data_IF_010287782685
#
_entry.id   IF_010287782685
#
_cell.length_a   1.000
_cell.length_b   1.000
_cell.length_c   1.000
_cell.angle_alpha   90.00
_cell.angle_beta   90.00
_cell.angle_gamma   90.00
#
_symmetry.space_group_name_H-M   'P 1'
#
loop_
_entity.id
_entity.type
_entity.pdbx_description
1 polymer ?
#
# COMPACT_ATOMS: atom_id res chain seq x y z
N UNK A 1 -4.04 0.51 -19.88
CA UNK A 1 -4.74 -0.11 -18.82
C UNK A 1 -3.71 -0.94 -17.74
N UNK A 2 -4.16 -0.79 -16.74
CA UNK A 2 -3.34 -2.11 -16.52
C UNK A 2 -3.48 -3.38 -16.23
N UNK A 3 -2.69 -4.16 -16.92
CA UNK A 3 -3.47 -5.61 -17.41
C UNK A 3 -3.86 -6.04 -16.01
N UNK A 4 -5.53 -6.38 -15.91
CA UNK A 4 -6.19 -6.99 -14.90
C UNK A 4 -5.97 -8.28 -14.31
N UNK A 5 -5.10 -9.18 -15.63
CA UNK A 5 -5.18 -10.77 -15.70
C UNK A 5 -4.15 -11.74 -15.23
N UNK A 6 -2.74 -10.76 -14.05
CA UNK A 6 -2.19 -10.90 -13.91
C UNK A 6 -2.07 -11.60 -12.41
N UNK A 7 -1.20 -12.23 -12.28
CA UNK A 7 -1.23 -13.19 -10.68
C UNK A 7 -1.00 -11.98 -10.01
N UNK A 8 -1.41 -12.73 -8.33
CA UNK A 8 -1.27 -11.77 -7.31
C UNK A 8 0.45 -11.36 -6.59
N UNK A 9 0.61 -10.27 -6.44
CA UNK A 9 1.91 -9.63 -6.03
C UNK A 9 2.16 -10.30 -4.51
N UNK A 10 3.18 -10.02 -3.77
CA UNK A 10 3.60 -10.81 -2.89
C UNK A 10 2.52 -10.06 -1.75
N UNK A 11 2.36 -8.62 -1.72
CA UNK A 11 1.82 -7.96 -0.46
C UNK A 11 0.15 -7.94 -0.98
N UNK A 12 -0.26 -8.55 -1.81
CA UNK A 12 -1.89 -8.75 -2.63
C UNK A 12 -1.57 -10.46 -2.20
N UNK A 13 -0.99 -11.42 -2.31
CA UNK A 13 -1.11 -12.18 -1.49
C UNK A 13 -1.38 -12.44 -0.15
N UNK A 14 -0.68 -11.68 0.57
CA UNK A 14 -0.90 -11.81 1.67
C UNK A 14 -1.95 -11.47 2.46
N UNK A 15 -2.69 -10.16 1.52
CA UNK A 15 -4.32 -9.84 2.29
C UNK A 15 -5.12 -10.96 1.57
N UNK A 16 -5.57 -10.90 0.25
CA UNK A 16 -6.18 -11.70 -0.53
C UNK A 16 -6.37 -13.24 0.14
N UNK A 17 -5.45 -13.94 0.92
CA UNK A 17 -5.39 -15.34 1.04
C UNK A 17 -6.11 -15.46 2.47
N UNK A 18 -6.49 -14.15 3.45
CA UNK A 18 -6.37 -14.59 4.72
C UNK A 18 -8.43 -14.61 4.45
N UNK A 19 -8.89 -14.68 3.50
CA UNK A 19 -10.52 -15.28 3.39
C UNK A 19 -10.50 -15.94 2.34
N UNK A 20 -9.73 -16.44 1.56
CA UNK A 20 -10.09 -17.26 0.31
C UNK A 20 -10.15 -19.19 1.36
N UNK A 21 -10.91 -19.57 0.86
CA UNK A 21 -11.13 -20.85 1.18
C UNK A 21 -10.18 -21.95 0.58
N UNK A 22 -9.91 -21.11 -0.44
CA UNK A 22 -9.18 -22.42 -1.71
C UNK A 22 -7.67 -22.88 -1.63
N UNK A 23 -7.19 -22.07 -0.26
CA UNK A 23 -6.02 -21.46 -0.42
C UNK A 23 -5.14 -21.01 1.52
N UNK A 24 -4.42 -21.95 2.10
CA UNK A 24 -4.07 -21.86 3.08
C UNK A 24 -3.63 -20.20 2.91
N UNK A 25 -4.03 -19.28 4.52
CA UNK A 25 -3.91 -18.12 5.23
C UNK A 25 -2.30 -18.09 4.98
N UNK A 26 -2.07 -17.10 4.23
CA UNK A 26 -0.38 -16.53 4.13
C UNK A 26 -0.33 -15.94 5.44
N UNK A 27 0.79 -16.09 6.26
CA UNK A 27 1.76 -15.22 7.48
C UNK A 27 1.26 -14.16 7.68
N UNK A 28 0.04 -13.46 8.20
CA UNK A 28 0.13 -11.81 8.86
C UNK A 28 0.84 -11.32 9.46
N UNK A 29 1.70 -10.42 9.04
CA UNK A 29 2.93 -9.70 10.38
C UNK A 29 2.25 -8.89 10.85
N UNK A 30 3.13 -8.45 11.64
CA UNK A 30 2.59 -7.15 12.70
C UNK A 30 2.37 -6.12 12.48
N UNK A 31 2.76 -5.32 11.47
CA UNK A 31 2.73 -3.87 11.01
C UNK A 31 1.33 -3.85 10.01
N UNK A 32 0.63 -5.12 9.31
CA UNK A 32 -0.64 -5.05 8.63
C UNK A 32 -1.70 -5.06 9.26
N UNK A 33 -2.69 -4.33 8.86
CA UNK A 33 -4.44 -4.01 9.26
C UNK A 33 -4.95 -4.95 8.12
N UNK A 34 -6.14 -5.61 8.87
CA UNK A 34 -7.32 -6.22 7.52
C UNK A 34 -8.19 -5.59 6.45
N UNK A 35 -8.38 -3.92 6.97
CA UNK A 35 -9.20 -3.79 5.86
C UNK A 35 -9.07 -4.05 4.75
N UNK A 36 -7.77 -4.27 3.97
CA UNK A 36 -7.31 -4.74 2.61
C UNK A 36 -8.33 -6.09 2.56
N UNK A 37 -8.14 -7.24 3.51
CA UNK A 37 -9.13 -8.70 3.54
C UNK A 37 -9.64 -8.17 3.55
N UNK A 38 -10.55 -7.67 4.64
CA UNK A 38 -12.15 -7.06 4.26
C UNK A 38 -12.92 -6.87 3.13
N UNK A 39 -11.72 -6.01 3.06
CA UNK A 39 -12.47 -5.35 1.03
C UNK A 39 -12.56 -6.07 0.22
N UNK A 40 -11.25 -7.44 -0.15
CA UNK A 40 -11.37 -8.41 -0.93
C UNK A 40 -12.25 -9.53 -0.49
N UNK A 41 -12.33 -9.80 0.45
CA UNK A 41 -13.11 -10.99 0.70
C UNK A 41 -14.69 -11.39 -0.02
N UNK A 42 -15.06 -10.43 -0.20
CA UNK A 42 -16.54 -11.05 -0.80
C UNK A 42 -16.12 -11.51 -2.40
N UNK A 43 -15.51 -10.99 -2.80
CA UNK A 43 -14.84 -11.06 -4.36
C UNK A 43 -14.13 -12.98 -4.15
N UNK A 44 -13.05 -12.71 -2.88
CA UNK A 44 -12.51 -14.06 -3.35
C UNK A 44 -12.93 -14.89 -2.61
N UNK A 45 -14.09 -14.94 -2.01
CA UNK A 45 -15.41 -15.83 -1.57
C UNK A 45 -15.99 -16.41 -2.39
N UNK A 46 -16.45 -15.30 -3.62
CA UNK A 46 -17.26 -15.55 -4.35
C UNK A 46 -16.38 -16.45 -5.76
N UNK A 47 -15.38 -16.11 -6.03
CA UNK A 47 -14.64 -16.50 -7.31
C UNK A 47 -12.57 -16.37 -7.07
N UNK A 48 -12.27 -17.37 -7.91
CA UNK A 48 -11.28 -17.98 -7.81
C UNK A 48 -10.35 -16.40 -8.93
N UNK A 49 -11.05 -16.02 -9.61
CA UNK A 49 -10.82 -14.83 -10.81
C UNK A 49 -10.58 -13.47 -10.57
N UNK A 50 -8.79 -13.80 -10.13
CA UNK A 50 -8.14 -12.50 -10.03
C UNK A 50 -8.39 -11.05 -11.12
N UNK A 51 -8.69 -11.72 -12.40
CA UNK A 51 -9.43 -10.32 -12.66
C UNK A 51 -10.74 -9.36 -12.31
N UNK A 52 -11.39 -10.61 -11.83
CA UNK A 52 -12.66 -9.72 -11.56
C UNK A 52 -12.45 -9.42 -10.35
N UNK A 53 -11.58 -9.92 -8.84
CA UNK A 53 -11.25 -9.02 -8.30
C UNK A 53 -10.74 -7.80 -8.50
N UNK A 54 -9.49 -7.71 -9.81
CA UNK A 54 -9.07 -6.05 -9.80
C UNK A 54 -10.16 -5.39 -10.39
N UNK A 55 -11.11 -5.93 -11.30
CA UNK A 55 -12.10 -5.32 -11.67
C UNK A 55 -12.76 -4.47 -10.55
N UNK A 56 -13.27 -5.38 -10.02
CA UNK A 56 -13.89 -4.75 -8.80
C UNK A 56 -13.22 -3.66 -8.04
N UNK A 57 -11.64 -4.05 -7.64
CA UNK A 57 -11.31 -2.91 -7.04
C UNK A 57 -11.06 -1.69 -7.83
N UNK A 58 -10.84 -2.00 -9.20
CA UNK A 58 -11.09 -0.77 -10.09
C UNK A 58 -11.86 0.31 -10.12
N UNK A 59 -13.11 -0.03 -9.77
CA UNK A 59 -14.75 0.15 -9.93
C UNK A 59 -14.93 1.28 -8.23
N UNK A 60 -14.33 0.06 -7.20
CA UNK A 60 -14.03 0.61 -6.09
C UNK A 60 -13.17 1.61 -5.78
N UNK A 61 -12.08 1.91 -6.37
CA UNK A 61 -11.30 2.64 -6.42
C UNK A 61 -11.62 4.32 -6.45
N UNK A 62 -12.19 4.12 -7.66
CA UNK A 62 -12.71 5.20 -8.72
C UNK A 62 -13.87 5.83 -8.13
N UNK A 63 -14.79 4.86 -7.41
CA UNK A 63 -15.70 5.72 -6.64
C UNK A 63 -15.46 6.39 -5.12
N UNK A 64 -14.31 5.38 -4.82
CA UNK A 64 -13.88 5.93 -3.76
C UNK A 64 -13.28 7.67 -3.77
N UNK A 65 -12.23 7.25 -4.88
CA UNK A 65 -11.41 8.85 -5.32
C UNK A 65 -12.45 10.03 -5.71
N UNK A 66 -13.64 9.90 -6.35
CA UNK A 66 -14.58 10.79 -6.83
C UNK A 66 -15.14 10.63 -5.41
N UNK A 67 -15.73 10.22 -4.31
CA UNK A 67 -16.49 10.34 -3.28
C UNK A 67 -15.61 11.50 -2.40
N UNK A 68 -14.21 11.13 -2.01
CA UNK A 68 -13.32 11.39 -1.15
C UNK A 68 -13.06 13.05 -1.75
N UNK A 69 -12.45 13.20 -3.28
CA UNK A 69 -12.34 14.69 -3.65
C UNK A 69 -13.99 15.33 -3.55
N UNK A 70 -14.97 14.67 -4.19
CA UNK A 70 -16.31 15.19 -3.87
C UNK A 70 -16.49 16.22 -2.57
N UNK A 71 -15.75 15.74 -1.44
CA UNK A 71 -15.89 16.70 0.07
C UNK A 71 -15.62 17.86 -0.25
N UNK A 72 -14.45 18.15 -0.99
CA UNK A 72 -13.94 19.41 -1.26
C UNK A 72 -14.40 20.49 -2.04
N UNK A 73 -15.65 19.73 -2.88
CA UNK A 73 -16.62 20.90 -3.91
C UNK A 73 -17.07 22.35 -2.62
N UNK A 74 -17.62 22.55 -1.86
CA UNK A 74 -17.76 23.09 -1.24
C UNK A 74 -16.61 24.29 0.02
N UNK A 75 -15.60 23.32 -0.42
CA UNK A 75 -14.66 24.39 0.34
C UNK A 75 -14.02 25.00 -0.25
N UNK A 76 -13.41 24.31 -1.68
CA UNK A 76 -12.45 25.00 -2.48
C UNK A 76 -12.94 24.93 -4.21
N UNK A 77 -14.08 24.53 -4.17
CA UNK A 77 -14.47 24.60 -5.40
C UNK A 77 -14.51 23.56 -6.35
N UNK A 78 -15.56 23.44 -7.37
CA UNK A 78 -15.61 22.62 -8.19
C UNK A 78 -14.60 22.16 -9.21
N UNK A 79 -13.87 23.14 -9.90
CA UNK A 79 -12.54 23.07 -10.68
C UNK A 79 -11.47 22.91 -10.12
N UNK A 80 -11.54 23.47 -8.66
CA UNK A 80 -9.67 23.04 -7.83
C UNK A 80 -10.05 22.14 -7.72
N UNK A 81 -10.95 21.52 -7.44
CA UNK A 81 -11.44 19.72 -6.63
C UNK A 81 -11.08 18.97 -7.95
N UNK A 82 -11.34 19.33 -8.83
CA UNK A 82 -11.41 18.67 -10.33
C UNK A 82 -10.01 18.36 -10.98
N UNK A 83 -9.49 19.28 -10.75
CA UNK A 83 -8.24 19.40 -11.15
C UNK A 83 -7.62 18.82 -9.97
N UNK A 84 -7.28 18.73 -8.37
CA UNK A 84 -6.47 18.48 -7.63
C UNK A 84 -7.15 16.61 -7.96
N UNK A 85 -7.99 15.73 -8.60
CA UNK A 85 -8.85 14.44 -8.18
C UNK A 85 -7.96 13.97 -9.71
N UNK A 86 -7.51 14.95 -10.73
CA UNK A 86 -7.17 14.85 -11.78
C UNK A 86 -5.20 14.85 -11.91
N UNK A 87 -4.75 15.65 -10.99
CA UNK A 87 -3.18 15.72 -10.50
C UNK A 87 -3.11 14.62 -9.59
N UNK A 88 -3.68 14.00 -8.72
CA UNK A 88 -3.52 12.73 -7.84
C UNK A 88 -3.75 11.18 -8.94
N UNK A 89 -4.53 11.69 -9.81
CA UNK A 89 -5.76 10.15 -10.27
C UNK A 89 -4.36 10.25 -11.66
N UNK A 90 -3.43 11.11 -12.02
CA UNK A 90 -2.75 11.12 -13.21
C UNK A 90 -1.53 10.48 -12.63
N UNK A 91 -1.48 10.47 -11.51
CA UNK A 91 -0.33 9.69 -11.13
C UNK A 91 0.22 8.13 -11.67
N UNK A 92 1.44 7.52 -11.80
CA UNK A 92 1.44 6.29 -12.13
C UNK A 92 1.19 5.55 -10.71
N UNK A 93 1.45 5.86 -9.98
CA UNK A 93 1.19 4.88 -8.70
C UNK A 93 0.12 4.47 -8.39
N UNK A 94 -0.43 5.93 -8.61
CA UNK A 94 -2.39 5.70 -7.96
C UNK A 94 -3.14 5.15 -8.83
N UNK A 95 -2.72 5.24 -10.27
CA UNK A 95 -2.93 4.17 -11.63
C UNK A 95 -3.06 2.62 -10.91
N UNK A 96 -1.82 2.38 -10.81
CA UNK A 96 -1.31 1.29 -10.65
C UNK A 96 -1.69 0.24 -9.08
N UNK A 97 -1.51 1.18 -8.50
CA UNK A 97 -2.47 0.96 -6.58
C UNK A 97 -3.89 0.66 -7.03
N UNK A 98 -4.59 1.19 -7.82
CA UNK A 98 -6.23 1.13 -7.88
C UNK A 98 -6.86 -0.15 -7.92
N UNK A 99 -6.39 -1.25 -9.22
CA UNK A 99 -6.66 -2.42 -9.43
C UNK A 99 -6.15 -3.54 -8.35
N UNK A 100 -4.77 -3.19 -7.59
CA UNK A 100 -4.18 -3.87 -6.47
C UNK A 100 -5.10 -4.06 -5.10
N UNK A 101 -4.70 -5.19 -4.38
CA UNK A 101 -4.69 -4.77 -3.23
C UNK A 101 -4.16 -5.47 -1.96
N UNK A 102 -3.82 -3.64 -1.67
CA UNK A 102 -2.89 -2.68 -0.83
C UNK A 102 -3.84 -1.27 -0.10
N UNK A 103 -3.40 -1.14 1.10
CA UNK A 103 -3.79 -0.23 1.58
C UNK A 103 -3.47 1.25 1.17
N UNK A 104 -2.70 1.52 1.23
CA UNK A 104 -2.37 2.90 0.26
C UNK A 104 -3.17 3.88 0.05
N UNK A 105 -3.36 3.62 -1.05
CA UNK A 105 -4.51 4.51 -1.83
C UNK A 105 -6.00 4.51 -0.86
N UNK A 106 -6.19 3.35 -0.40
CA UNK A 106 -7.48 3.88 0.49
C UNK A 106 -7.06 4.33 1.48
N UNK A 107 -5.79 4.58 2.28
CA UNK A 107 -5.39 4.84 3.38
C UNK A 107 -5.37 6.69 2.60
N UNK A 108 -5.03 7.04 1.71
CA UNK A 108 -5.21 8.10 0.78
C UNK A 108 -6.37 8.66 0.62
N UNK A 109 -7.45 8.29 0.03
CA UNK A 109 -8.82 8.36 -0.01
C UNK A 109 -9.26 9.01 1.50
N UNK A 110 -9.14 7.74 2.40
CA UNK A 110 -9.31 8.54 3.77
C UNK A 110 -8.73 9.52 4.58
N UNK A 111 -8.11 9.99 4.41
CA UNK A 111 -7.19 10.96 4.57
C UNK A 111 -7.55 12.43 3.66
N UNK A 112 -7.97 12.15 2.70
CA UNK A 112 -8.30 13.78 1.97
C UNK A 112 -9.88 13.61 2.35
N UNK A 113 -10.57 12.28 2.66
CA UNK A 113 -12.25 12.74 2.41
C UNK A 113 -11.88 13.08 4.30
N UNK A 114 -11.59 12.27 5.28
CA UNK A 114 -11.89 12.78 6.52
C UNK A 114 -10.88 14.17 6.79
N UNK A 115 -9.98 14.64 6.30
CA UNK A 115 -9.71 16.61 6.37
C UNK A 115 -10.92 17.02 5.60
N UNK A 116 -11.43 16.73 4.62
CA UNK A 116 -12.14 17.50 3.67
C UNK A 116 -13.57 18.01 5.01
N UNK A 117 -14.34 16.28 5.31
CA UNK A 117 -15.27 16.60 6.38
C UNK A 117 -14.89 17.31 7.51
N UNK A 118 -13.70 17.23 8.30
CA UNK A 118 -13.36 17.96 8.90
C UNK A 118 -13.33 19.43 8.83
N UNK A 119 -12.76 20.11 7.72
CA UNK A 119 -13.39 21.34 7.32
C UNK A 119 -14.64 21.85 7.00
N UNK A 120 -15.50 21.10 6.56
CA UNK A 120 -16.72 21.10 6.65
C UNK A 120 -17.36 20.89 8.07
N UNK A 121 -17.40 19.73 8.97
CA UNK A 121 -17.72 20.59 10.24
C UNK A 121 -17.22 21.67 11.06
N UNK A 122 -15.97 21.87 10.87
CA UNK A 122 -15.82 23.48 11.27
C UNK A 122 -17.07 24.49 10.86
N UNK A 123 -17.27 24.59 9.87
CA UNK A 123 -18.01 25.51 9.05
C UNK A 123 -19.87 25.49 9.53
N UNK A 124 -20.13 24.18 9.82
CA UNK A 124 -21.45 24.05 10.80
C UNK A 124 -22.71 23.53 9.51
N UNK A 125 -22.02 23.95 8.12
CA UNK A 125 -23.39 23.98 7.26
C UNK A 125 -23.87 22.50 6.75
N UNK A 126 -23.24 21.21 7.89
CA UNK A 126 -23.02 20.08 7.33
C UNK A 126 -23.76 19.62 8.71
N UNK A 127 -25.10 18.98 8.95
CA UNK A 127 -24.68 18.68 10.50
C UNK A 127 -24.24 16.99 10.63
N UNK A 128 -24.53 16.48 9.60
CA UNK A 128 -23.99 15.08 9.85
C UNK A 128 -22.38 14.96 9.16
N UNK A 129 -21.42 16.17 9.35
CA UNK A 129 -20.10 15.54 8.85
C UNK A 129 -19.06 15.31 9.85
N UNK A 130 -19.85 15.83 11.21
CA UNK A 130 -18.97 14.67 11.96
C UNK A 130 -18.92 13.21 12.31
N UNK A 131 -20.30 12.98 12.01
CA UNK A 131 -19.81 11.64 11.60
C UNK A 131 -19.35 10.90 10.45
N UNK A 132 -19.47 11.86 9.18
CA UNK A 132 -18.80 11.30 8.23
C UNK A 132 -17.08 11.39 8.64
N UNK A 133 -16.87 12.47 8.73
CA UNK A 133 -15.36 12.31 9.84
C UNK A 133 -15.37 11.63 10.37
N UNK A 134 -15.80 10.71 11.59
CA UNK A 134 -15.66 9.55 12.44
C UNK A 134 -15.40 8.26 11.53
N UNK A 135 -16.53 8.14 10.48
CA UNK A 135 -16.13 7.05 9.64
C UNK A 135 -15.39 7.30 8.59
N UNK A 136 -15.06 7.90 8.33
CA UNK A 136 -13.49 8.52 7.31
C UNK A 136 -11.98 8.12 8.11
N UNK A 137 -11.89 8.64 9.11
CA UNK A 137 -10.95 8.28 10.64
C UNK A 137 -11.17 6.51 10.65
N UNK A 138 -12.13 5.93 11.01
CA UNK A 138 -12.35 4.24 11.87
C UNK A 138 -11.99 3.40 10.01
N UNK A 139 -12.68 3.86 8.85
CA UNK A 139 -12.09 3.41 7.77
C UNK A 139 -10.74 2.95 7.59
N UNK A 140 -9.97 4.61 7.91
CA UNK A 140 -8.30 5.11 7.42
C UNK A 140 -7.89 4.03 8.52
N UNK A 141 -7.98 3.71 9.74
CA UNK A 141 -7.57 2.89 10.98
C UNK A 141 -7.56 1.38 10.01
N UNK A 142 -8.69 0.90 9.72
CA UNK A 142 -8.69 -0.20 9.24
C UNK A 142 -8.31 -0.78 8.64
N UNK A 143 -7.72 -0.18 7.09
CA UNK A 143 -7.03 0.06 6.27
C UNK A 143 -5.31 0.13 6.73
N UNK A 144 -5.21 1.05 7.75
CA UNK A 144 -3.96 1.00 7.97
C UNK A 144 -4.02 1.92 9.64
N UNK A 145 -3.83 0.82 10.68
CA UNK A 145 -4.16 1.97 11.68
C UNK A 145 -3.31 2.61 12.56
N UNK A 146 -1.08 2.16 11.84
CA UNK A 146 -0.24 3.58 12.56
C UNK A 146 -0.64 4.90 11.42
N UNK A 147 -0.93 5.33 10.19
CA UNK A 147 -1.28 5.95 9.36
C UNK A 147 -2.48 6.65 9.83
N UNK A 148 -3.27 5.80 10.78
CA UNK A 148 -4.95 6.66 10.84
C UNK A 148 -4.27 7.81 12.34
N UNK A 149 -3.02 6.73 12.69
CA UNK A 149 -2.69 7.83 13.81
C UNK A 149 -2.23 9.04 13.41
N UNK A 150 -1.07 9.22 12.52
CA UNK A 150 -0.31 10.47 12.32
C UNK A 150 -1.32 11.19 11.19
N UNK A 151 -2.40 10.62 10.55
CA UNK A 151 -3.88 11.38 10.31
C UNK A 151 -4.54 12.05 11.02
N UNK A 152 -5.06 11.43 12.16
CA UNK A 152 -5.96 11.87 13.71
C UNK A 152 -5.07 13.25 14.23
N UNK A 153 -3.38 13.37 14.33
CA UNK A 153 -2.67 14.26 15.33
C UNK A 153 -3.20 15.58 14.80
N UNK A 154 -2.72 16.17 13.53
CA UNK A 154 -2.68 17.75 12.91
C UNK A 154 -4.42 17.52 13.17
N UNK A 155 -5.37 16.90 12.84
CA UNK A 155 -6.87 17.28 13.42
C UNK A 155 -7.20 17.15 14.79
N UNK A 156 -6.63 16.11 15.68
CA UNK A 156 -7.22 16.48 16.87
C UNK A 156 -6.12 18.01 17.39
N UNK A 157 -5.38 18.35 17.37
CA UNK A 157 -4.90 19.48 17.61
C UNK A 157 -5.01 20.48 16.90
N UNK A 158 -5.94 20.73 15.57
CA UNK A 158 -6.46 21.89 14.78
C UNK A 158 -7.98 22.02 15.63
N UNK A 159 -8.94 20.58 16.34
CA UNK A 159 -9.85 20.66 17.09
C UNK A 159 -9.82 21.17 18.20
N UNK A 160 -8.96 20.85 18.74
CA UNK A 160 -8.42 21.36 20.24
C UNK A 160 -8.12 23.46 20.76
N UNK A 161 -8.08 23.78 18.89
CA UNK A 161 -8.08 25.20 18.77
C UNK A 161 -9.12 25.57 18.37
N UNK A 162 -9.79 24.97 17.47
CA UNK A 162 -10.70 25.55 16.98
C UNK A 162 -12.28 25.14 16.71
N UNK A 163 -12.68 23.95 17.31
CA UNK A 163 -13.69 22.90 17.74
C UNK A 163 -13.71 22.17 18.34
N UNK A 164 -13.56 21.91 19.78
CA UNK A 164 -13.44 20.90 20.59
C UNK A 164 -14.80 19.68 20.30
N UNK A 165 -15.87 20.43 19.96
CA UNK A 165 -16.82 19.44 19.49
C UNK A 165 -16.13 18.17 18.35
N UNK A 166 -16.03 18.18 17.74
CA UNK A 166 -15.18 17.32 16.68
C UNK A 166 -14.37 16.20 17.64
N UNK A 167 -13.86 16.68 18.91
CA UNK A 167 -12.79 15.18 19.31
C UNK A 167 -13.68 14.12 19.79
N UNK A 168 -14.74 14.32 20.04
CA UNK A 168 -15.64 12.64 20.44
C UNK A 168 -15.64 12.02 19.34
N UNK A 169 -15.65 12.71 18.23
CA UNK A 169 -16.12 12.21 16.85
C UNK A 169 -14.45 11.88 16.02
N UNK A 170 -13.49 12.38 16.29
CA UNK A 170 -12.15 11.59 16.13
C UNK A 170 -11.59 10.67 16.49
N UNK A 171 -11.78 11.04 17.63
CA UNK A 171 -11.36 10.05 18.81
C UNK A 171 -12.15 8.61 18.80
N UNK A 172 -13.39 8.79 18.83
CA UNK A 172 -14.72 7.64 18.75
C UNK A 172 -14.30 7.01 17.50
N UNK A 173 -13.69 7.71 16.40
CA UNK A 173 -13.99 6.98 14.96
C UNK A 173 -12.29 6.26 14.79
N UNK A 174 -11.32 6.73 15.51
CA UNK A 174 -9.72 6.62 15.53
C UNK A 174 -10.14 4.89 16.37
N UNK A 175 -11.17 5.05 17.73
CA UNK A 175 -10.81 3.84 18.37
C UNK A 175 -11.61 2.79 18.05
N UNK A 176 -13.07 3.24 17.08
CA UNK A 176 -13.84 2.25 16.77
C UNK A 176 -12.89 1.60 15.63
N UNK A 177 -12.37 1.91 14.44
CA UNK A 177 -11.43 1.52 13.81
C UNK A 177 -9.93 0.44 13.85
N UNK A 178 -9.24 1.38 15.08
CA UNK A 178 -8.25 0.39 15.77
C UNK A 178 -8.72 -1.20 16.73
N UNK A 179 -9.74 -0.84 17.29
CA UNK A 179 -10.41 -2.17 18.03
C UNK A 179 -10.13 -3.16 17.44
N UNK A 180 -10.55 -3.82 16.42
CA UNK A 180 -10.29 -5.06 15.29
C UNK A 180 -8.35 -5.04 15.55
N UNK A 181 -7.64 -4.14 15.11
CA UNK A 181 -5.93 -4.37 15.33
C UNK A 181 -5.84 -4.21 16.73
N UNK A 182 -6.09 -3.54 17.73
CA UNK A 182 -6.35 -3.97 19.05
C UNK A 182 -6.53 -5.51 19.37
N UNK A 183 -7.51 -5.97 19.07
CA UNK A 183 -8.17 -6.85 19.69
C UNK A 183 -7.39 -7.95 19.40
N UNK A 184 -6.88 -7.76 17.93
CA UNK A 184 -5.13 -9.02 17.28
C UNK A 184 -3.96 -8.80 18.05
N UNK A 185 -3.58 -7.78 19.01
CA UNK A 185 -2.67 -7.61 19.23
C UNK A 185 -2.17 -8.40 20.51
N UNK A 186 -3.45 -8.39 20.99
CA UNK A 186 -3.88 -9.07 22.61
C UNK A 186 -3.60 -10.51 22.19
N UNK A 187 -4.43 -10.80 21.51
CA UNK A 187 -4.71 -12.55 20.72
C UNK A 187 -3.60 -13.17 20.34
N UNK A 188 -3.04 -12.24 19.39
CA UNK A 188 -1.42 -12.81 18.61
C UNK A 188 -0.13 -12.67 19.03
N UNK A 189 -0.12 -11.59 20.05
CA UNK A 189 1.01 -10.82 19.90
C UNK A 189 1.90 -9.99 21.66
N UNK A 190 0.22 -10.79 22.24
CA UNK A 190 0.40 -10.86 24.22
C UNK A 190 -0.14 -9.45 23.99
N UNK A 191 0.04 -8.15 23.68
CA UNK A 191 0.09 -6.94 23.75
C UNK A 191 0.03 -5.95 22.71
N UNK A 192 -0.12 -4.83 22.36
CA UNK A 192 -0.23 -3.77 21.73
C UNK A 192 1.18 -3.54 21.57
N UNK A 193 2.09 -3.46 22.91
CA UNK A 193 3.69 -2.75 22.86
C UNK A 193 4.17 -3.81 22.44
N UNK A 194 3.85 -5.22 22.38
CA UNK A 194 4.99 -6.03 21.98
C UNK A 194 4.25 -6.03 20.50
N UNK A 195 3.21 -5.96 19.92
CA UNK A 195 3.01 -5.84 18.38
C UNK A 195 3.52 -4.92 17.68
N UNK A 196 3.71 -3.61 18.25
CA UNK A 196 4.71 -2.43 17.80
C UNK A 196 6.40 -3.13 17.73
N UNK A 197 6.18 -3.55 19.03
CA UNK A 197 7.83 -4.00 18.85
C UNK A 197 8.29 -5.22 17.71
N UNK A 198 7.42 -6.08 17.40
CA UNK A 198 7.48 -7.18 16.30
C UNK A 198 7.09 -6.28 14.99
N UNK A 199 6.50 -5.22 14.51
CA UNK A 199 6.52 -4.34 14.25
C UNK A 199 7.53 -3.33 13.47
N UNK A 200 8.00 -3.26 14.71
CA UNK A 200 9.23 -2.15 14.50
C UNK A 200 10.28 -3.04 13.67
N UNK A 201 10.71 -4.19 14.32
CA UNK A 201 12.09 -5.09 13.81
C UNK A 201 11.39 -5.72 12.99
N UNK A 202 10.05 -5.79 12.23
CA UNK A 202 9.35 -6.31 10.84
C UNK A 202 9.63 -5.39 9.41
N UNK A 203 9.92 -3.93 9.88
CA UNK A 203 10.08 -2.80 8.81
C UNK A 203 11.69 -2.19 9.02
N UNK A 204 12.77 -3.13 9.23
CA UNK A 204 13.97 -2.85 9.96
C UNK A 204 14.61 -2.20 10.69
N UNK A 205 13.92 -2.31 11.86
CA UNK A 205 14.05 -1.79 13.57
C UNK A 205 13.77 -0.02 13.08
N UNK A 206 12.20 0.69 13.15
CA UNK A 206 12.06 2.25 13.10
C UNK A 206 12.95 2.61 14.15
N UNK A 207 13.46 3.35 13.48
CA UNK A 207 14.61 4.54 14.52
C UNK A 207 14.48 5.68 13.85
N UNK A 208 15.49 6.66 13.77
CA UNK A 208 15.39 8.10 12.96
C UNK A 208 15.76 7.78 11.64
N UNK A 209 15.51 7.72 10.47
CA UNK A 209 16.39 7.20 9.35
C UNK A 209 15.73 8.44 8.58
N UNK A 210 17.01 9.42 8.27
CA UNK A 210 16.70 10.46 6.62
C UNK A 210 16.51 9.71 5.36
N UNK A 211 15.31 8.70 5.18
CA UNK A 211 14.74 8.08 3.76
C UNK A 211 14.44 8.91 2.56
N UNK A 212 14.95 10.29 2.54
CA UNK A 212 14.59 11.14 1.45
C UNK A 212 15.47 10.43 0.32
N UNK A 213 16.56 10.46 -0.12
CA UNK A 213 17.37 9.85 -1.03
C UNK A 213 16.54 8.31 -1.85
N UNK A 214 16.46 7.44 -0.63
CA UNK A 214 15.95 6.42 -0.64
C UNK A 214 14.24 6.19 -1.55
N UNK A 215 13.62 7.33 -0.88
CA UNK A 215 12.38 8.01 -1.30
C UNK A 215 11.91 8.51 -2.94
N UNK A 216 13.00 8.95 -3.33
CA UNK A 216 13.29 9.93 -4.53
C UNK A 216 13.55 8.68 -5.27
N UNK A 217 14.79 8.19 -5.31
CA UNK A 217 15.64 6.98 -6.12
C UNK A 217 14.39 5.80 -6.70
N UNK A 218 13.63 5.59 -6.13
CA UNK A 218 12.74 4.17 -6.24
C UNK A 218 11.55 5.10 -6.80
N UNK A 219 11.49 6.44 -7.19
CA UNK A 219 9.74 7.58 -7.33
C UNK A 219 9.49 6.38 -9.39
N UNK A 220 10.39 6.28 -9.80
CA UNK A 220 10.10 6.11 -11.12
C UNK A 220 11.26 4.26 -11.58
N UNK A 221 11.24 3.34 -10.02
CA UNK A 221 12.16 2.32 -9.83
C UNK A 221 11.14 1.07 -9.43
N UNK A 222 11.59 0.54 -8.65
CA UNK A 222 10.80 -0.64 -8.30
C UNK A 222 9.47 -0.65 -7.21
N UNK A 223 8.37 -1.46 -7.37
CA UNK A 223 7.58 -1.34 -6.31
C UNK A 223 7.69 -1.37 -4.86
N UNK A 224 8.71 -2.21 -4.39
CA UNK A 224 9.37 -2.02 -3.50
C UNK A 224 10.88 -2.51 -3.50
N UNK A 225 11.85 -1.23 -2.71
CA UNK A 225 13.34 -1.41 -2.56
C UNK A 225 13.26 -1.88 -0.80
N UNK A 226 14.26 -2.84 -0.27
CA UNK A 226 14.64 -3.19 0.73
C UNK A 226 15.74 -4.62 1.03
N UNK A 227 16.76 -4.42 1.09
CA UNK A 227 16.80 -2.29 1.49
C UNK A 227 17.32 -1.84 -0.12
N UNK A 228 16.93 -0.65 0.35
CA UNK A 228 16.85 0.59 -1.12
C UNK A 228 18.15 0.35 -1.53
N UNK A 229 18.43 -0.41 -2.68
CA UNK A 229 19.80 -0.03 -3.72
C UNK A 229 19.10 0.31 -5.23
N UNK A 230 17.93 1.29 -4.74
CA UNK A 230 17.51 1.98 -6.60
C UNK A 230 18.10 3.26 -7.04
N UNK A 231 18.95 2.87 -8.30
CA UNK A 231 19.57 3.92 -8.98
C UNK A 231 18.36 4.89 -9.76
N UNK A 232 19.23 6.16 -9.85
CA UNK A 232 18.09 6.97 -10.77
C UNK A 232 18.30 6.98 -12.11
N UNK A 233 18.09 5.90 -12.92
CA UNK A 233 18.03 5.89 -14.44
C UNK A 233 17.36 6.70 -15.35
N UNK A 234 16.40 7.74 -15.00
CA UNK A 234 15.89 8.85 -15.04
C UNK A 234 15.67 9.87 -14.65
N UNK A 235 16.14 10.72 -13.98
CA UNK A 235 15.81 11.92 -13.36
C UNK A 235 14.60 12.72 -13.37
N UNK A 236 14.87 13.06 -15.06
CA UNK A 236 13.78 13.92 -15.31
C UNK A 236 11.95 13.36 -14.88
N UNK A 237 12.34 12.17 -15.14
CA UNK A 237 10.70 11.79 -14.78
C UNK A 237 10.15 11.96 -13.48
N UNK A 238 11.03 11.93 -12.05
CA UNK A 238 11.06 12.51 -11.08
C UNK A 238 10.69 13.56 -10.58
N UNK A 239 11.32 15.12 -11.06
CA UNK A 239 11.49 16.34 -10.90
C UNK A 239 10.05 17.01 -10.54
N UNK A 240 8.87 16.37 -10.73
CA UNK A 240 7.15 16.65 -10.05
C UNK A 240 6.91 16.37 -8.57
N UNK A 241 8.33 15.26 -7.78
CA UNK A 241 8.26 15.06 -6.43
C UNK A 241 9.40 16.37 -5.91
N UNK A 242 10.31 16.95 -6.74
CA UNK A 242 10.93 17.86 -6.20
C UNK A 242 10.41 19.26 -5.95
N UNK A 243 9.29 19.50 -7.24
CA UNK A 243 8.64 20.25 -7.70
C UNK A 243 7.54 20.77 -6.17
N UNK A 244 7.14 19.31 -5.24
CA UNK A 244 6.10 19.19 -4.93
C UNK A 244 6.01 20.31 -3.18
N UNK A 245 6.79 20.27 -2.61
CA UNK A 245 7.31 20.96 -1.81
C UNK A 245 7.44 22.54 -2.01
N UNK A 246 7.78 22.86 -3.40
CA UNK A 246 8.09 24.56 -3.89
C UNK A 246 6.54 24.84 -4.13
N UNK A 247 5.77 24.21 -4.38
CA UNK A 247 4.47 24.64 -4.84
C UNK A 247 3.71 24.27 -4.00
N UNK A 248 3.99 23.33 -2.92
CA UNK A 248 3.40 23.61 -1.95
C UNK A 248 3.36 24.89 -0.77
N UNK A 249 4.62 25.18 -0.83
CA UNK A 249 5.04 26.76 -0.30
C UNK A 249 4.33 27.90 -0.55
N UNK A 250 4.10 27.83 -2.17
CA UNK A 250 3.73 28.63 -3.05
C UNK A 250 2.08 28.88 -2.64
N UNK A 251 1.35 27.53 -2.57
CA UNK A 251 -0.04 27.52 -2.25
C UNK A 251 -0.28 28.28 -0.97
N UNK A 252 0.56 28.18 -0.02
CA UNK A 252 0.74 28.51 1.47
C UNK A 252 0.76 29.91 1.48
N UNK A 253 1.59 30.09 0.64
CA UNK A 253 2.24 31.94 0.30
C UNK A 253 1.16 32.60 0.25
N UNK A 254 -0.01 32.42 -1.17
CA UNK A 254 -1.12 32.49 -1.32
C UNK A 254 -2.12 32.20 -0.41
N UNK A 255 -2.43 31.61 0.34
CA UNK A 255 -3.38 31.48 1.36
C UNK A 255 -3.19 32.36 2.46
N UNK A 256 -1.71 32.60 2.75
CA UNK A 256 -1.81 34.07 3.66
C UNK A 256 -2.06 35.34 3.24
N UNK A 257 -2.17 35.41 1.85
CA UNK A 257 -2.46 36.48 1.42
C UNK A 257 -3.57 36.79 1.26
N UNK A 258 -4.34 35.66 0.95
CA UNK A 258 -5.95 35.42 0.90
C UNK A 258 -6.91 35.77 2.15
N UNK A 259 -5.80 35.71 3.14
CA UNK A 259 -6.16 35.55 4.91
C UNK A 259 -6.83 34.06 4.78
N UNK A 260 -7.13 33.20 4.01
CA UNK A 260 -8.25 31.49 4.00
C UNK A 260 -6.79 30.64 4.09
N UNK A 261 -6.58 30.55 5.39
CA UNK A 261 -5.41 29.84 5.54
C UNK A 261 -5.41 28.10 6.15
N UNK A 262 -7.05 28.20 6.23
CA UNK A 262 -7.31 26.70 6.98
C UNK A 262 -7.28 25.53 5.82
N UNK A 263 -8.09 25.84 4.81
CA UNK A 263 -8.45 24.98 3.88
C UNK A 263 -6.69 24.56 3.10
N UNK A 264 -6.14 25.25 3.07
CA UNK A 264 -4.44 25.03 2.96
C UNK A 264 -3.70 24.76 3.73
N UNK A 265 -3.81 25.05 4.38
CA UNK A 265 -2.51 24.75 5.82
C UNK A 265 -3.05 22.83 6.71
N UNK A 266 -4.42 22.45 6.56
CA UNK A 266 -4.97 21.57 7.21
C UNK A 266 -4.14 20.06 6.36
N UNK A 267 -4.46 20.15 5.09
CA UNK A 267 -4.29 19.02 4.03
C UNK A 267 -2.29 19.02 4.04
N UNK A 268 -1.84 20.30 4.19
CA UNK A 268 -0.68 20.05 4.27
C UNK A 268 -0.35 19.27 5.19
N UNK A 269 0.17 20.44 6.50
CA UNK A 269 -0.11 19.49 7.87
C UNK A 269 -0.41 17.71 8.28
N UNK A 270 -1.51 17.49 7.33
CA UNK A 270 -2.16 16.08 7.27
C UNK A 270 -1.13 15.29 6.40
N UNK A 271 -0.17 15.87 5.33
CA UNK A 271 0.80 15.59 4.32
C UNK A 271 1.75 14.90 5.06
N UNK A 272 2.22 16.23 5.90
CA UNK A 272 3.74 16.03 6.28
C UNK A 272 3.56 15.27 7.28
N UNK A 273 2.40 15.27 8.34
CA UNK A 273 2.53 14.19 9.31
C UNK A 273 2.15 12.42 8.83
N UNK A 274 1.48 12.03 8.02
CA UNK A 274 1.82 11.00 7.42
C UNK A 274 3.11 10.37 6.17
N UNK A 275 3.99 11.62 5.84
CA UNK A 275 5.09 11.28 5.59
C UNK A 275 5.84 11.06 6.66
N UNK A 276 6.14 11.18 7.51
CA UNK A 276 6.71 11.28 8.74
C UNK A 276 7.25 9.99 8.71
N UNK A 277 6.84 8.83 8.61
CA UNK A 277 6.98 7.15 9.21
C UNK A 277 7.49 6.88 7.73
N UNK A 278 7.56 7.71 6.80
CA UNK A 278 8.27 6.50 5.82
C UNK A 278 9.53 7.61 4.76
N UNK A 279 9.64 9.30 5.46
CA UNK A 279 10.50 9.38 5.15
C UNK A 279 11.68 9.74 6.20
N UNK A 280 11.24 9.45 7.32
CA UNK A 280 11.87 9.68 8.84
C UNK A 280 12.28 8.60 9.66
N UNK A 281 11.34 7.68 9.46
CA UNK A 281 11.58 6.05 10.55
C UNK A 281 11.49 4.79 9.93
N UNK A 282 11.97 5.02 8.01
CA UNK A 282 12.29 3.70 7.49
C UNK A 282 13.56 3.59 7.35
N UNK A 283 14.37 2.75 6.51
CA UNK A 283 15.57 2.65 5.47
C UNK A 283 15.08 1.95 3.97
N UNK A 284 14.33 1.73 4.04
CA UNK A 284 13.61 1.87 2.58
C UNK A 284 12.69 2.44 1.90
N UNK A 285 12.23 1.82 1.24
CA UNK A 285 10.81 2.02 0.24
C UNK A 285 10.43 1.58 -0.69
N UNK A 286 8.89 2.38 -1.36
CA UNK A 286 7.79 2.02 -1.55
C UNK A 286 7.49 3.16 -2.34
N UNK A 287 7.20 3.36 -3.63
CA UNK A 287 6.47 5.19 -4.10
C UNK A 287 5.10 5.19 -3.76
N UNK A 288 4.40 4.03 -3.77
CA UNK A 288 2.85 4.07 -2.51
C UNK A 288 2.92 4.33 -1.55
N UNK A 289 4.22 4.47 -0.65
CA UNK A 289 4.22 4.80 0.73
C UNK A 289 3.35 5.71 0.85
N UNK A 290 3.89 7.53 -0.03
CA UNK A 290 3.77 8.52 -0.29
C UNK A 290 2.46 9.15 -0.70
N UNK A 291 1.27 8.06 -0.97
CA UNK A 291 0.03 8.11 -1.81
C UNK A 291 -0.80 9.23 -1.07
N UNK A 292 -0.80 9.03 0.32
CA UNK A 292 -1.26 9.60 1.05
C UNK A 292 -1.23 11.52 1.40
N UNK A 293 -0.01 11.74 1.07
CA UNK A 293 0.49 12.77 1.16
C UNK A 293 0.48 13.46 -0.17
N UNK A 294 0.52 12.79 -1.26
CA UNK A 294 0.31 12.82 -2.50
C UNK A 294 -1.34 13.59 -2.78
N UNK A 295 -2.19 12.68 -2.43
CA UNK A 295 -3.48 13.45 -2.55
C UNK A 295 -3.92 14.40 -1.70
N UNK A 296 -3.54 14.56 -0.42
CA UNK A 296 -3.86 15.89 0.41
C UNK A 296 -2.93 16.98 -0.63
N UNK A 297 -1.77 17.17 -1.21
CA UNK A 297 -0.68 17.95 -1.51
C UNK A 297 -1.87 18.99 -2.66
N UNK A 298 -2.19 17.16 -3.32
CA UNK A 298 -2.87 17.67 -5.09
C UNK A 298 -4.10 18.61 -4.66
N UNK A 299 -4.70 18.81 -3.66
CA UNK A 299 -5.53 20.11 -3.26
C UNK A 299 -5.14 21.21 -3.31
N UNK A 300 -4.29 21.96 -2.32
CA UNK A 300 -3.46 23.20 -2.74
C UNK A 300 -2.75 23.74 -3.77
N UNK A 301 -2.12 22.75 -4.43
CA UNK A 301 -1.42 22.58 -5.48
C UNK A 301 -2.74 22.83 -6.80
N UNK A 302 -3.70 22.15 -7.09
CA UNK A 302 -4.82 22.58 -7.73
C UNK A 302 -5.49 23.90 -7.77
N UNK A 303 -5.15 24.99 -6.31
CA UNK A 303 -5.47 25.94 -6.13
C UNK A 303 -4.72 26.92 -6.75
N UNK A 304 -3.43 26.36 -7.09
CA UNK A 304 -2.17 27.62 -7.75
C UNK A 304 -3.44 27.03 -9.12
N UNK A 305 -3.25 26.38 -9.90
CA UNK A 305 -3.38 26.36 -10.88
C UNK A 305 -5.15 26.54 -11.51
N UNK A 306 -5.80 26.74 -10.46
CA UNK A 306 -7.31 27.45 -10.93
C UNK A 306 -6.83 29.03 -10.57
N UNK A 307 -6.10 29.66 -9.88
CA UNK A 307 -6.15 31.34 -9.68
C UNK A 307 -5.39 31.45 -10.66
N UNK A 308 -5.13 30.97 -11.75
CA UNK A 308 -4.04 31.82 -13.07
C UNK A 308 -5.24 32.00 -13.89
N UNK A 309 -5.56 33.63 -13.96
CA UNK A 309 -6.40 34.28 -14.86
C UNK A 309 -5.80 34.78 -16.14
N UNK A 310 -4.22 34.63 -16.52
CA UNK A 310 -4.10 34.72 -17.90
C UNK A 310 -4.12 33.54 -19.00
N UNK A 311 -4.55 34.10 -20.37
CA UNK A 311 -4.93 32.36 -21.06
C UNK A 311 -2.97 32.24 -21.59
N UNK A 312 -1.95 33.13 -21.62
CA UNK A 312 -0.72 32.47 -21.30
C UNK A 312 -0.37 31.12 -20.67
N UNK A 313 -0.74 31.87 -19.23
CA UNK A 313 -0.16 31.14 -17.85
C UNK A 313 -0.88 29.64 -17.97
N UNK A 314 -2.58 29.70 -18.44
CA UNK A 314 -3.15 28.85 -18.87
C UNK A 314 -3.16 27.68 -19.66
N UNK A 315 -2.76 28.08 -20.35
CA UNK A 315 -2.23 27.20 -21.63
C UNK A 315 -0.80 26.45 -21.41
N UNK A 316 0.58 27.17 -20.64
CA UNK A 316 1.86 26.56 -20.34
C UNK A 316 1.00 25.41 -18.97
N UNK A 317 0.13 26.01 -18.10
CA UNK A 317 -0.27 25.41 -16.83
C UNK A 317 -0.92 23.55 -17.40
N UNK A 318 -1.53 24.25 -18.45
CA UNK A 318 -2.23 22.56 -19.43
C UNK A 318 -0.80 22.04 -20.20
N UNK A 319 -0.43 22.40 -20.70
CA UNK A 319 0.82 21.77 -21.34
C UNK A 319 1.72 21.05 -20.02
N UNK A 320 2.58 21.51 -19.23
CA UNK A 320 2.89 21.54 -18.48
C UNK A 320 2.13 20.16 -17.60
N UNK A 321 0.80 20.22 -17.62
CA UNK A 321 0.03 19.35 -16.90
C UNK A 321 -0.08 17.78 -17.66
N UNK A 322 -0.43 17.98 -19.10
CA UNK A 322 -0.19 17.47 -20.24
C UNK A 322 0.89 16.46 -20.34
N UNK A 323 2.44 16.84 -20.43
CA UNK A 323 3.86 16.90 -20.23
C UNK A 323 3.91 16.00 -18.70
N UNK A 324 3.10 16.66 -17.78
CA UNK A 324 3.10 15.21 -16.81
C UNK A 324 2.19 14.02 -16.61
N UNK A 325 1.27 14.18 -17.41
CA UNK A 325 0.53 12.89 -17.39
C UNK A 325 0.95 12.10 -18.71
N UNK A 326 2.21 12.49 -19.38
CA UNK A 326 2.43 11.74 -20.03
C UNK A 326 3.96 10.82 -19.85
N UNK A 327 4.48 11.81 -18.90
CA UNK A 327 5.64 10.97 -17.99
C UNK A 327 5.08 9.89 -17.21
N UNK A 328 3.97 9.95 -16.34
CA UNK A 328 3.71 9.10 -15.77
C UNK A 328 2.26 8.19 -16.20
N UNK A 329 2.15 8.18 -17.83
CA UNK A 329 1.84 6.97 -18.48
C UNK A 329 2.74 6.23 -18.97
N UNK A 330 4.17 7.25 -18.85
CA UNK A 330 5.25 5.97 -19.27
C UNK A 330 6.00 5.17 -18.64
N UNK A 331 6.05 5.95 -17.00
CA UNK A 331 6.40 4.95 -16.15
C UNK A 331 5.51 4.08 -15.61
N UNK A 332 4.09 4.30 -15.72
CA UNK A 332 2.84 3.31 -15.53
C UNK A 332 3.14 2.11 -16.48
N UNK A 333 3.61 2.09 -17.86
CA UNK A 333 3.08 1.16 -19.20
C UNK A 333 4.48 0.30 -18.74
N UNK A 334 5.67 1.29 -18.06
CA UNK A 334 7.18 0.41 -18.27
C UNK A 334 7.11 -0.89 -16.38
N UNK A 335 6.60 -0.06 -15.83
CA UNK A 335 6.23 -1.14 -14.65
C UNK A 335 5.16 -1.97 -14.58
N UNK A 336 4.21 -1.90 -15.33
CA UNK A 336 2.81 -2.32 -15.72
C UNK A 336 3.78 -4.15 -16.27
N UNK A 337 4.18 -3.35 -17.48
CA UNK A 337 5.30 -4.65 -18.01
C UNK A 337 6.17 -5.88 -17.01
N UNK A 338 6.54 -4.70 -16.64
CA UNK A 338 7.41 -5.38 -15.27
C UNK A 338 7.27 -6.29 -14.40
N UNK A 339 6.18 -5.89 -13.24
CA UNK A 339 4.89 -6.57 -12.80
C UNK A 339 4.67 -7.85 -13.23
N UNK A 340 4.15 -7.74 -15.15
CA UNK A 340 3.68 -8.54 -15.61
C UNK A 340 4.27 -9.84 -15.77
N UNK A 341 5.63 -9.76 -16.19
CA UNK A 341 6.86 -10.53 -16.57
C UNK A 341 7.20 -11.25 -14.82
N UNK A 342 7.32 -10.71 -13.85
CA UNK A 342 7.51 -11.48 -12.76
C UNK A 342 6.20 -12.16 -12.05
N UNK A 343 5.38 -11.64 -12.45
CA UNK A 343 3.78 -12.34 -12.04
C UNK A 343 3.85 -13.48 -13.05
N UNK A 344 4.30 -13.43 -14.26
CA UNK A 344 3.72 -15.11 -14.90
C UNK A 344 5.04 -15.84 -14.45
N UNK A 345 6.11 -15.38 -14.14
CA UNK A 345 7.21 -16.46 -13.80
C UNK A 345 6.74 -16.96 -12.08
N UNK A 346 6.05 -16.39 -11.22
CA UNK A 346 5.48 -16.90 -10.32
C UNK A 346 4.36 -17.72 -10.59
N UNK A 347 3.82 -17.49 -11.48
CA UNK A 347 2.33 -19.07 -12.22
C UNK A 347 3.70 -20.27 -12.68
N UNK A 348 4.46 -19.54 -13.55
CA UNK A 348 5.38 -20.97 -13.77
C UNK A 348 5.83 -21.16 -12.75
N UNK A 349 6.39 -20.86 -12.27
CA UNK A 349 7.10 -21.46 -10.61
C UNK A 349 5.84 -22.85 -10.01
N UNK A 350 4.38 -22.14 -10.04
CA UNK A 350 3.71 -22.38 -9.03
C UNK A 350 3.20 -24.06 -10.02
N UNK A 351 3.11 -23.79 -11.16
CA UNK A 351 2.95 -25.04 -12.25
C UNK A 351 4.00 -25.83 -12.14
N UNK A 352 5.17 -25.62 -12.19
CA UNK A 352 6.33 -26.55 -11.99
C UNK A 352 6.53 -27.03 -10.92
N UNK A 353 5.62 -26.65 -9.32
CA UNK A 353 5.61 -27.53 -8.32
C UNK A 353 4.73 -28.27 -8.45
N UNK A 354 3.50 -28.02 -9.31
CA UNK A 354 2.37 -29.01 -9.26
C UNK A 354 2.64 -30.27 -10.31
N UNK A 355 3.60 -29.84 -11.32
CA UNK A 355 3.73 -30.98 -12.07
C UNK A 355 4.88 -32.36 -11.37
N UNK A 356 5.89 -31.20 -10.95
CA UNK A 356 6.73 -32.15 -9.28
C UNK A 356 5.76 -32.80 -8.30
N UNK A 357 4.45 -32.93 -8.31
CA UNK A 357 3.80 -33.68 -7.51
C UNK A 357 3.48 -32.81 -5.88
N UNK A 358 3.77 -31.30 -5.96
CA UNK A 358 3.18 -30.39 -4.78
C UNK A 358 1.99 -30.39 -5.07
N UNK A 359 1.05 -30.96 -4.45
CA UNK A 359 -0.27 -31.38 -3.90
C UNK A 359 -0.66 -30.79 -2.94
N UNK A 360 -1.95 -29.82 -2.66
CA UNK A 360 -2.77 -29.59 -1.07
C UNK A 360 -2.88 -30.98 -0.53
N UNK A 361 -2.55 -31.21 0.87
CA UNK A 361 -2.06 -30.01 1.87
C UNK A 361 -0.04 -29.81 1.35
N UNK A 362 0.46 -28.91 1.17
CA UNK A 362 1.49 -28.82 0.90
C UNK A 362 2.18 -27.56 1.69
N UNK A 363 3.31 -27.24 1.61
CA UNK A 363 4.01 -26.10 2.37
C UNK A 363 5.12 -25.54 0.85
N UNK A 364 5.99 -24.54 1.08
CA UNK A 364 6.46 -23.97 -0.06
C UNK A 364 7.50 -22.75 1.08
N UNK A 365 8.73 -22.88 1.28
CA UNK A 365 9.79 -21.77 1.44
C UNK A 365 10.23 -21.34 0.54
N UNK A 366 11.29 -20.40 1.23
CA UNK A 366 12.31 -19.52 0.60
C UNK A 366 12.02 -18.49 -0.28
N UNK A 367 12.93 -18.23 -0.66
CA UNK A 367 12.74 -16.58 -1.72
C UNK A 367 11.39 -16.61 -2.96
N UNK A 368 10.14 -15.66 -2.53
CA UNK A 368 9.02 -15.26 -3.45
C UNK A 368 7.81 -16.43 -3.32
N UNK A 369 8.47 -17.25 -2.27
CA UNK A 369 7.38 -18.89 -1.95
C UNK A 369 5.97 -18.08 -1.94
N UNK A 370 5.50 -17.17 -1.17
CA UNK A 370 4.37 -16.42 -0.49
C UNK A 370 3.54 -16.04 -1.65
N UNK A 371 3.35 -15.38 -2.91
CA UNK A 371 2.61 -15.67 -4.12
C UNK A 371 3.07 -17.29 -4.79
N UNK A 372 3.92 -17.69 -5.16
CA UNK A 372 4.10 -19.03 -5.50
C UNK A 372 3.55 -20.12 -4.71
N UNK A 373 3.69 -20.31 -3.50
CA UNK A 373 2.33 -21.14 -2.69
C UNK A 373 0.88 -20.52 -3.11
N UNK A 374 0.74 -19.67 -3.21
CA UNK A 374 -0.81 -19.39 -3.26
C UNK A 374 -1.24 -19.98 -4.37
N UNK A 375 -0.34 -19.62 -5.57
CA UNK A 375 -0.96 -20.29 -6.88
C UNK A 375 -1.15 -21.33 -7.35
N UNK A 376 -0.03 -22.27 -5.94
CA UNK A 376 0.04 -23.38 -6.05
C UNK A 376 -1.09 -24.26 -5.02
N UNK A 377 -1.47 -23.54 -4.49
CA UNK A 377 -2.85 -23.72 -3.31
C UNK A 377 -1.76 -24.39 -2.29
N UNK A 378 -0.49 -23.97 -2.07
CA UNK A 378 -0.35 -24.58 -0.69
C UNK A 378 0.09 -23.50 0.35
N UNK A 379 0.20 -23.98 1.70
CA UNK A 379 1.01 -23.26 2.50
C UNK A 379 2.26 -22.64 2.29
N UNK A 380 2.70 -21.15 2.79
CA UNK A 380 4.00 -20.50 3.04
C UNK A 380 4.65 -20.51 4.26
N UNK A 381 5.66 -20.75 4.51
CA UNK A 381 6.18 -20.33 5.78
C UNK A 381 7.85 -20.31 5.22
N UNK A 382 8.92 -19.09 6.43
CA UNK A 382 9.45 -18.89 6.31
C UNK A 382 10.20 -18.78 7.82
N UNK A 383 11.68 -19.24 7.49
CA UNK A 383 12.47 -19.16 8.66
C UNK A 383 13.48 -18.27 8.60
N UNK A 384 13.56 -16.85 7.42
CA UNK A 384 14.42 -15.89 7.59
C UNK A 384 13.39 -15.09 7.18
N UNK A 385 14.41 -13.26 6.61
CA UNK A 385 13.75 -11.84 6.70
C UNK A 385 12.28 -11.90 7.06
N UNK A 386 11.86 -10.39 6.67
CA UNK A 386 11.15 -9.69 7.20
C UNK A 386 9.66 -10.70 7.14
N UNK A 387 9.08 -11.97 7.08
CA UNK A 387 7.64 -12.95 7.18
C UNK A 387 8.17 -13.89 7.89
N UNK A 388 9.17 -13.59 8.73
CA UNK A 388 9.60 -14.91 9.57
C UNK A 388 7.77 -15.46 10.12
N UNK A 389 8.04 -16.80 10.02
CA UNK A 389 6.44 -17.50 10.46
C UNK A 389 6.79 -18.65 10.78
N UNK A 390 7.98 -19.22 11.08
CA UNK A 390 8.27 -20.52 11.60
C UNK A 390 9.71 -20.91 11.92
N UNK A 391 10.35 -21.48 12.59
CA UNK A 391 11.25 -21.70 12.91
C UNK A 391 11.69 -23.09 12.12
N UNK A 392 13.24 -23.21 11.94
CA UNK A 392 13.86 -24.25 11.15
C UNK A 392 13.01 -25.46 11.69
N UNK A 393 13.59 -25.84 12.72
CA UNK A 393 12.29 -27.33 13.17
C UNK A 393 11.28 -27.70 12.97
N UNK A 394 10.16 -26.10 12.90
CA UNK A 394 8.93 -26.23 12.89
C UNK A 394 8.99 -26.54 11.71
N UNK A 395 9.54 -25.70 10.45
CA UNK A 395 9.76 -26.41 8.72
C UNK A 395 9.92 -27.32 8.84
N UNK A 396 10.79 -28.35 9.53
CA UNK A 396 10.78 -29.27 9.31
C UNK A 396 10.38 -30.43 9.60
N UNK A 397 9.40 -30.06 10.97
CA UNK A 397 8.16 -30.51 11.48
C UNK A 397 7.34 -31.07 10.57
N UNK A 398 7.40 -29.78 9.50
CA UNK A 398 5.75 -29.90 8.87
C UNK A 398 6.40 -30.90 7.70
N UNK A 399 7.60 -30.56 7.03
CA UNK A 399 8.20 -31.24 5.81
C UNK A 399 7.97 -32.94 6.45
N UNK A 400 8.23 -33.49 7.30
CA UNK A 400 7.79 -34.91 7.52
C UNK A 400 6.59 -35.33 7.22
N UNK A 401 5.50 -34.45 7.01
CA UNK A 401 4.01 -34.70 7.38
C UNK A 401 3.35 -33.97 6.02
N UNK A 402 3.98 -33.78 5.27
CA UNK A 402 3.38 -32.94 3.69
C UNK A 402 4.21 -32.39 2.68
N UNK A 403 3.89 -32.60 1.45
CA UNK A 403 5.29 -32.46 0.18
C UNK A 403 5.34 -30.95 0.74
N UNK A 404 6.33 -30.77 0.35
CA UNK A 404 7.71 -29.49 1.12
C UNK A 404 8.67 -28.78 -0.18
N UNK A 405 8.68 -28.00 -0.62
CA UNK A 405 9.64 -27.35 -1.38
C UNK A 405 10.14 -26.47 -0.84
N UNK A 406 11.38 -26.19 -0.70
CA UNK A 406 12.14 -25.32 -0.47
C UNK A 406 12.62 -24.38 -2.13
N UNK A 407 12.32 -22.76 -2.26
CA UNK A 407 12.89 -22.75 -3.34
C UNK A 407 13.99 -21.87 -3.05
N UNK A 408 14.77 -21.92 -4.22
CA UNK A 408 16.26 -20.55 -4.38
C UNK A 408 16.32 -20.21 -5.77
N UNK A 409 17.08 -18.73 -5.93
CA UNK A 409 17.10 -17.65 -7.12
C UNK A 409 18.76 -18.61 -7.37
N UNK A 410 19.09 -18.03 -8.79
CA UNK A 410 19.88 -17.90 -9.11
C UNK A 410 21.05 -17.78 -8.62
N UNK A 411 22.08 -18.79 -8.64
CA UNK A 411 23.72 -18.93 -7.57
C UNK A 411 23.34 -18.35 -6.21
N UNK A 412 21.90 -18.72 -5.72
CA UNK A 412 21.84 -19.08 -4.21
C UNK A 412 22.22 -20.25 -4.24
N UNK A 413 22.21 -21.11 -2.82
CA UNK A 413 22.63 -22.24 -2.31
C UNK A 413 21.74 -22.85 -1.30
N UNK A 414 21.05 -23.87 -1.47
CA UNK A 414 19.76 -24.31 -0.40
C UNK A 414 20.74 -24.24 1.19
N UNK A 415 19.62 -23.32 1.65
CA UNK A 415 19.74 -23.51 3.52
C UNK A 415 20.15 -24.18 4.10
N UNK A 416 21.28 -24.77 4.89
CA UNK A 416 21.77 -26.01 5.42
C UNK A 416 20.62 -27.06 5.77
N UNK A 417 19.61 -26.67 6.00
CA UNK A 417 18.42 -27.89 6.39
C UNK A 417 17.64 -28.46 5.06
N UNK A 418 17.86 -28.08 3.92
CA UNK A 418 17.74 -28.37 2.66
C UNK A 418 18.62 -28.44 1.28
N UNK A 419 20.17 -28.71 2.02
CA UNK A 419 21.20 -29.34 1.08
C UNK A 419 20.78 -30.92 1.08
N UNK A 420 20.45 -31.58 0.98
CA UNK A 420 20.08 -33.03 1.07
C UNK A 420 19.03 -33.26 0.78
N UNK A 421 18.08 -31.85 -0.29
CA UNK A 421 16.70 -31.99 -0.22
C UNK A 421 17.22 -32.07 -1.70
N UNK A 422 16.34 -33.36 -2.88
CA UNK A 422 16.66 -33.44 -4.40
C UNK A 422 16.33 -32.18 -5.21
N UNK A 423 17.24 -31.49 -5.97
CA UNK A 423 16.85 -30.40 -6.41
C UNK A 423 16.02 -30.54 -8.23
N UNK A 424 15.45 -30.16 -8.33
CA UNK A 424 14.71 -29.32 -9.57
C UNK A 424 14.30 -28.12 -10.16
N UNK A 425 15.82 -27.74 -11.28
CA UNK A 425 15.47 -26.71 -11.78
C UNK A 425 13.80 -26.29 -12.50
N UNK A 426 13.30 -25.31 -12.20
CA UNK A 426 11.67 -25.11 -12.49
C UNK A 426 11.80 -24.19 -14.30
N UNK A 427 11.38 -25.48 -14.98
CA UNK A 427 10.93 -24.77 -15.84
C UNK A 427 10.40 -22.99 -16.56
N UNK A 428 10.60 -22.74 -17.37
CA UNK A 428 10.07 -20.95 -17.77
C UNK A 428 10.42 -19.72 -17.06
N UNK A 429 11.58 -20.58 -15.46
CA UNK A 429 11.97 -19.97 -14.29
C UNK A 429 13.78 -19.73 -14.45
N UNK A 430 14.24 -18.96 -15.15
CA UNK A 430 15.58 -19.15 -15.28
C UNK A 430 16.65 -18.71 -14.14
N UNK A 431 16.88 -19.93 -13.48
CA UNK A 431 17.93 -19.69 -12.34
C UNK A 431 16.77 -20.02 -11.07
N UNK A 432 15.74 -20.42 -10.96
CA UNK A 432 14.94 -20.69 -9.57
C UNK A 432 15.29 -22.21 -9.93
N UNK A 433 14.99 -22.82 -8.51
CA UNK A 433 15.24 -24.43 -8.27
C UNK A 433 14.41 -24.86 -7.00
N UNK A 434 13.67 -25.77 -6.97
CA UNK A 434 12.69 -26.01 -6.24
C UNK A 434 13.55 -27.46 -5.43
N UNK A 435 13.81 -27.37 -3.92
CA UNK A 435 14.49 -28.29 -3.30
C UNK A 435 13.12 -29.10 -2.53
N UNK A 436 12.62 -30.04 -3.04
CA UNK A 436 11.69 -31.44 -3.03
C UNK A 436 12.59 -31.42 -1.14
N UNK A 437 11.48 -31.94 -0.30
CA UNK A 437 12.24 -33.09 0.94
C UNK A 437 11.79 -34.48 0.31
N UNK A 438 12.81 -35.20 1.29
CA UNK A 438 12.44 -36.55 1.12
C UNK A 438 10.71 -36.70 1.36
N UNK A 439 10.23 -37.67 0.71
CA UNK A 439 9.13 -37.87 1.08
C UNK A 439 9.33 -38.62 2.38
N UNK A 440 8.22 -38.32 3.41
CA UNK A 440 8.46 -38.57 4.96
C UNK A 440 7.94 -40.13 4.40
N UNK A 441 8.03 -41.58 5.23
CA UNK A 441 7.56 -42.56 5.17
C UNK A 441 5.70 -42.46 4.66
N UNK A 442 5.24 -42.67 3.84
CA UNK A 442 3.56 -43.21 3.91
C UNK A 442 3.29 -43.64 5.24
N UNK A 443 2.54 -43.23 6.06
CA UNK A 443 2.24 -43.88 7.00
C UNK A 443 0.85 -45.47 6.33
N UNK A 444 1.06 -45.98 7.20
CA UNK A 444 0.52 -47.36 6.79
C UNK A 444 -1.00 -46.90 5.94
#
# INVERSE_FOLDING_TARGET
MPPLAHALGWDETVYVSQYDPRVPAAFFSAPRSRGISFLTAPFIAATPSVPVLRIGLTLLSSAALYAAFRVWRPVVGARTTAVAALLFAGLWITQISGPQAMPNLWVAFGAVAATGWFLRALTGREPRAHWWLAGCVAVTALFRAPDAVWLALPLIATALFRNRRTLPYLVGGLAVGLAQWVAEAYIRFGSVQDRLHVSSATEGDMGLHLNFDNAWSSLNGPLLCRPCTATLDSPGLTLWWLALPLLAAAALACAMRERRLLPTALPMAVAAALSVPYLLMIDYSAPRFLLPAYALLALPVAGLVTRLNSRRALVLAGLLIAAQLVSQATVLTQVTASTALTNERYRAAADGLRTLGLRPPCLVSGPRALPIAYDAGCASAQVDGNNISTTVAGLLGRAAKVPTAVLTEKGQRPPHYARDWTPYPLHHTPGWTAWLAPAGPQGP
#
